data_IF_879381079228
#
_entry.id   IF_879381079228
#
_cell.length_a   1.000
_cell.length_b   1.000
_cell.length_c   1.000
_cell.angle_alpha   90.00
_cell.angle_beta   90.00
_cell.angle_gamma   90.00
#
_symmetry.space_group_name_H-M   'P 1'
#
loop_
_entity.id
_entity.type
_entity.pdbx_description
1 polymer ?
#
# COMPACT_ATOMS: atom_id res chain seq x y z
N UNK A 1 -19.69 25.89 15.86
CA UNK A 1 -19.10 24.33 16.32
C UNK A 1 -18.30 24.16 15.06
N UNK A 2 -16.83 23.81 15.87
CA UNK A 2 -15.66 23.53 14.91
C UNK A 2 -15.54 22.52 13.75
N UNK A 3 -14.48 22.53 12.93
CA UNK A 3 -14.49 20.90 12.15
C UNK A 3 -14.24 19.84 13.05
N UNK A 4 -14.69 19.00 12.79
CA UNK A 4 -14.43 17.34 13.42
C UNK A 4 -13.15 17.35 13.13
N UNK A 5 -12.31 16.64 13.70
CA UNK A 5 -11.58 16.29 14.42
C UNK A 5 -11.36 13.79 13.85
N UNK A 6 -10.98 14.17 12.91
CA UNK A 6 -11.01 13.12 12.42
C UNK A 6 -9.49 12.37 11.85
N UNK A 7 -9.49 10.92 11.65
CA UNK A 7 -8.19 10.00 11.24
C UNK A 7 -7.87 10.70 9.72
N UNK A 8 -6.22 10.49 9.91
CA UNK A 8 -6.00 11.21 8.71
C UNK A 8 -6.38 10.06 7.12
N UNK A 9 -5.85 10.54 6.50
CA UNK A 9 -6.71 9.47 5.33
C UNK A 9 -5.35 9.12 4.37
N UNK A 10 -4.87 8.19 4.11
CA UNK A 10 -4.14 7.60 3.38
C UNK A 10 -4.80 6.19 2.23
N UNK A 11 -3.79 6.08 1.18
CA UNK A 11 -3.66 4.79 0.44
C UNK A 11 -2.33 3.94 0.36
N UNK A 12 -2.08 2.71 0.44
CA UNK A 12 -1.14 1.86 0.43
C UNK A 12 -1.88 0.76 -1.17
N UNK A 13 -0.41 0.52 -2.06
CA UNK A 13 -1.09 -0.37 -3.63
C UNK A 13 -0.16 -1.75 -3.13
N UNK A 14 -0.94 -2.86 -3.40
CA UNK A 14 -0.47 -3.50 -3.72
C UNK A 14 -0.42 -4.17 -5.35
N UNK A 15 1.25 -3.86 -5.65
CA UNK A 15 1.45 -3.84 -7.10
C UNK A 15 1.80 -5.07 -7.50
N UNK A 16 1.23 -5.80 -8.24
CA UNK A 16 1.39 -6.83 -8.90
C UNK A 16 2.34 -6.69 -10.47
N UNK A 17 3.10 -7.11 -10.27
CA UNK A 17 4.61 -7.24 -11.61
C UNK A 17 3.72 -8.06 -12.39
N UNK A 18 2.87 -7.92 -13.49
CA UNK A 18 2.72 -8.87 -14.81
C UNK A 18 3.71 -9.38 -15.60
N UNK A 19 4.98 -8.74 -15.86
CA UNK A 19 5.53 -9.27 -16.23
C UNK A 19 6.84 -9.81 -16.23
N UNK A 20 6.54 -10.21 -14.79
CA UNK A 20 7.95 -11.21 -14.26
C UNK A 20 6.81 -12.56 -13.67
N UNK A 21 7.86 -13.83 -13.51
CA UNK A 21 7.61 -14.64 -13.09
C UNK A 21 7.04 -14.74 -11.28
N UNK A 22 5.83 -15.44 -11.25
CA UNK A 22 4.99 -15.45 -9.76
C UNK A 22 4.41 -14.31 -9.27
N UNK A 23 4.04 -13.24 -10.29
CA UNK A 23 3.78 -11.67 -9.95
C UNK A 23 4.04 -11.22 -8.67
N UNK A 24 5.29 -11.07 -8.52
CA UNK A 24 6.10 -10.45 -7.37
C UNK A 24 5.18 -8.85 -6.92
N UNK A 25 5.48 -8.57 -5.61
CA UNK A 25 4.92 -7.25 -5.69
C UNK A 25 6.22 -6.16 -5.21
N UNK A 26 5.68 -4.97 -5.52
CA UNK A 26 6.78 -3.84 -5.30
C UNK A 26 6.77 -3.84 -3.59
N UNK A 27 7.53 -3.52 -2.92
CA UNK A 27 8.03 -2.93 -1.77
C UNK A 27 9.10 -2.08 -1.53
N UNK A 28 9.01 -0.91 -0.33
CA UNK A 28 9.42 0.23 -1.10
C UNK A 28 10.32 -0.19 0.81
N UNK A 29 11.72 0.63 0.78
CA UNK A 29 12.49 1.35 1.79
C UNK A 29 11.65 2.06 2.34
N UNK A 30 11.36 2.32 3.48
CA UNK A 30 11.52 3.53 4.54
C UNK A 30 12.44 4.65 4.56
N UNK A 31 12.58 5.77 4.06
CA UNK A 31 13.49 6.82 4.43
C UNK A 31 13.28 7.17 5.73
N UNK A 32 11.95 7.47 6.08
CA UNK A 32 11.79 8.43 7.17
C UNK A 32 11.38 7.44 8.29
N UNK A 33 11.11 7.43 9.55
CA UNK A 33 10.24 6.78 10.75
C UNK A 33 8.90 6.39 10.33
N UNK A 34 8.18 5.56 10.79
CA UNK A 34 8.97 4.10 11.19
C UNK A 34 9.61 3.21 10.24
N UNK A 35 10.75 3.03 10.29
CA UNK A 35 12.24 2.14 9.01
C UNK A 35 11.29 1.06 8.99
N UNK A 36 11.78 0.19 8.00
CA UNK A 36 12.15 -0.67 7.54
C UNK A 36 11.48 -0.83 5.84
N UNK A 37 10.87 -1.88 5.60
CA UNK A 37 10.03 -2.16 4.55
C UNK A 37 8.53 -2.35 4.42
N UNK A 38 7.86 -1.58 3.62
CA UNK A 38 6.14 -1.17 3.42
C UNK A 38 5.80 -1.33 2.14
N UNK A 39 4.43 -1.37 1.96
CA UNK A 39 3.58 -1.60 0.77
C UNK A 39 4.15 -0.24 0.30
N UNK A 40 3.86 0.46 -0.99
CA UNK A 40 3.71 1.89 -1.50
C UNK A 40 2.62 2.46 -0.97
N UNK A 41 2.62 3.94 -1.30
CA UNK A 41 1.63 4.85 -0.35
C UNK A 41 2.25 6.03 -0.03
N UNK A 42 0.92 6.62 0.59
CA UNK A 42 1.12 7.90 1.74
C UNK A 42 -0.50 8.32 1.75
N UNK A 43 0.05 9.77 2.23
CA UNK A 43 -1.11 10.72 2.47
C UNK A 43 -2.28 10.64 1.21
N UNK A 44 -3.32 11.01 1.14
CA UNK A 44 -4.41 11.73 0.30
C UNK A 44 -4.11 13.34 0.49
N UNK A 45 -4.05 13.80 -0.77
CA UNK A 45 -4.10 15.09 -0.13
C UNK A 45 -5.98 15.86 -0.65
N UNK A 46 -6.66 16.82 0.45
CA UNK A 46 -7.36 17.37 -0.05
C UNK A 46 -7.79 17.40 -1.34
N UNK A 47 -8.94 16.86 -1.91
CA UNK A 47 -9.25 17.33 -3.11
C UNK A 47 -9.21 16.28 -4.05
N UNK A 48 -8.42 15.25 -3.56
CA UNK A 48 -7.88 14.36 -4.35
C UNK A 48 -8.97 12.66 -3.87
N UNK A 49 -9.27 12.17 -5.41
CA UNK A 49 -9.99 11.17 -4.89
C UNK A 49 -9.05 10.08 -4.70
N UNK A 50 -9.24 8.91 -3.81
CA UNK A 50 -8.28 7.70 -3.34
C UNK A 50 -7.61 7.19 -4.99
N UNK A 51 -8.46 6.73 -5.71
CA UNK A 51 -7.49 6.13 -7.09
C UNK A 51 -6.84 7.18 -7.29
N UNK A 52 -6.62 8.44 -7.91
CA UNK A 52 -5.99 9.44 -7.99
C UNK A 52 -4.79 9.66 -6.79
N UNK A 53 -4.82 9.51 -5.84
CA UNK A 53 -3.68 9.28 -4.71
C UNK A 53 -2.89 8.02 -4.62
N UNK A 54 -3.58 7.07 -4.77
CA UNK A 54 -3.16 5.66 -5.26
C UNK A 54 -2.25 5.79 -6.43
N UNK A 55 -2.66 6.19 -7.72
CA UNK A 55 -1.84 6.31 -8.85
C UNK A 55 -0.64 7.24 -8.72
N UNK A 56 -1.13 8.17 -7.83
CA UNK A 56 0.17 9.15 -7.50
C UNK A 56 1.63 8.83 -6.86
N UNK A 57 1.01 8.43 -5.73
CA UNK A 57 1.89 7.66 -5.03
C UNK A 57 2.97 6.68 -5.31
N UNK A 58 2.15 5.62 -6.40
CA UNK A 58 3.13 4.45 -6.96
C UNK A 58 3.75 5.33 -7.68
N UNK A 59 3.42 6.14 -8.64
CA UNK A 59 4.48 6.70 -8.92
C UNK A 59 5.51 7.47 -8.34
N UNK A 60 5.09 8.24 -7.99
CA UNK A 60 6.45 8.93 -7.10
C UNK A 60 7.33 8.68 -6.21
N UNK A 61 6.61 6.79 -5.49
CA UNK A 61 7.58 5.91 -4.93
C UNK A 61 8.15 4.90 -5.56
N UNK A 62 7.59 4.30 -6.73
CA UNK A 62 8.29 3.01 -7.51
C UNK A 62 8.39 3.78 -9.43
N UNK A 63 8.15 4.95 -9.49
CA UNK A 63 8.29 4.93 -10.74
C UNK A 63 7.44 4.30 -11.81
N UNK A 64 6.51 3.62 -11.02
CA UNK A 64 5.53 3.14 -12.25
C UNK A 64 4.22 3.49 -12.32
N UNK A 65 3.77 3.09 -13.67
CA UNK A 65 2.04 3.93 -14.06
C UNK A 65 1.20 2.18 -13.51
N UNK A 66 0.79 2.63 -12.44
CA UNK A 66 -0.03 1.07 -12.26
C UNK A 66 -1.63 1.23 -12.72
N UNK A 67 -2.16 0.25 -12.93
CA UNK A 67 -3.84 0.36 -13.41
C UNK A 67 -4.46 -0.31 -12.62
N UNK A 68 -5.27 0.17 -11.38
CA UNK A 68 -5.79 -0.22 -10.37
C UNK A 68 -7.21 -1.75 -10.91
N UNK A 69 -7.38 -2.50 -9.50
CA UNK A 69 -7.68 -3.58 -10.16
C UNK A 69 -9.43 -3.54 -9.17
N UNK A 70 -8.65 -3.29 -8.02
CA UNK A 70 -9.78 -3.17 -7.09
C UNK A 70 -9.73 -2.74 -5.69
N UNK A 71 -10.21 -2.34 -4.92
CA UNK A 71 -9.99 -2.18 -3.44
C UNK A 71 -10.11 -3.28 -2.39
N UNK A 72 -8.92 -3.89 -2.04
CA UNK A 72 -8.76 -4.87 -0.84
C UNK A 72 -9.66 -4.46 0.37
N UNK A 73 -9.76 -3.42 0.76
CA UNK A 73 -10.16 -3.05 2.01
C UNK A 73 -9.58 -2.02 2.74
N UNK A 74 -10.09 -1.52 3.68
CA UNK A 74 -9.48 -0.05 4.80
C UNK A 74 -9.21 -0.38 6.05
N UNK A 75 -8.21 -0.25 6.31
CA UNK A 75 -7.61 -0.64 7.65
C UNK A 75 -7.54 0.64 8.69
N UNK A 76 -8.25 0.34 9.40
CA UNK A 76 -8.16 1.77 10.33
C UNK A 76 -8.27 1.54 11.96
N UNK A 77 -7.45 0.50 12.65
CA UNK A 77 -7.13 0.20 13.77
C UNK A 77 -6.25 1.39 14.14
N UNK A 78 -6.54 2.52 15.58
CA UNK A 78 -6.34 2.96 15.77
C UNK A 78 -4.58 2.86 16.14
N UNK A 79 -4.21 1.65 16.61
CA UNK A 79 -2.39 1.26 16.98
C UNK A 79 -1.94 0.94 15.62
N UNK A 80 -2.71 1.17 14.36
CA UNK A 80 -1.93 0.47 13.49
C UNK A 80 -0.54 1.65 13.14
N UNK A 81 -0.68 3.28 13.10
CA UNK A 81 0.43 3.90 12.76
C UNK A 81 0.47 4.58 14.20
N UNK A 82 2.06 4.26 14.75
CA UNK A 82 2.55 4.79 16.00
C UNK A 82 2.86 6.33 15.77
N UNK A 83 2.48 7.12 15.00
CA UNK A 83 2.53 8.36 14.62
C UNK A 83 1.24 9.06 15.11
N UNK A 84 -0.12 8.67 14.48
CA UNK A 84 -1.14 9.07 15.01
C UNK A 84 -2.46 7.86 14.18
N UNK A 85 -3.65 8.19 14.53
CA UNK A 85 -4.78 7.54 14.05
C UNK A 85 -4.68 7.74 12.55
N UNK A 86 -4.30 6.92 11.44
CA UNK A 86 -4.60 6.59 10.45
C UNK A 86 -5.15 5.87 9.55
N UNK A 87 -6.38 5.96 8.29
CA UNK A 87 -7.08 5.10 7.75
C UNK A 87 -6.74 4.63 6.29
N UNK A 88 -6.43 3.63 5.80
CA UNK A 88 -5.64 3.11 4.54
C UNK A 88 -6.88 2.57 3.99
N UNK A 89 -6.71 3.06 2.74
CA UNK A 89 -7.43 2.11 1.81
C UNK A 89 -6.74 2.05 0.75
N UNK A 90 -6.77 0.54 1.13
CA UNK A 90 -5.44 -0.61 0.30
C UNK A 90 -6.07 -0.90 -1.28
N UNK A 91 -5.27 -0.70 -2.38
CA UNK A 91 -5.68 -1.52 -3.92
C UNK A 91 -4.46 -2.45 -4.36
N UNK A 92 -5.55 -3.24 -4.82
CA UNK A 92 -4.42 -4.11 -5.61
C UNK A 92 -4.43 -3.23 -6.88
N UNK A 93 -2.99 -3.49 -7.79
CA UNK A 93 -3.17 -2.76 -8.97
C UNK A 93 -1.98 -3.80 -9.63
N UNK A 94 -1.75 -3.44 -11.12
CA UNK A 94 -0.94 -4.13 -11.54
C UNK A 94 0.15 -3.69 -12.50
N UNK A 95 0.83 -3.77 -12.91
CA UNK A 95 2.49 -2.67 -13.41
C UNK A 95 3.61 -3.59 -14.23
N UNK A 96 4.02 -2.90 -14.92
CA UNK A 96 4.78 -3.78 -16.20
C UNK A 96 6.10 -3.19 -15.86
N UNK A 97 7.16 -3.43 -16.19
CA UNK A 97 8.66 -2.34 -16.52
C UNK A 97 9.10 -2.51 -15.14
N UNK A 98 10.57 -1.64 -15.38
CA UNK A 98 11.32 -1.42 -14.33
C UNK A 98 11.04 -0.40 -12.98
N UNK A 99 10.92 -1.20 -12.18
CA UNK A 99 10.40 -0.17 -11.15
C UNK A 99 11.49 0.66 -10.62
N UNK A 100 11.85 1.86 -9.86
CA UNK A 100 12.50 2.41 -9.13
C UNK A 100 12.28 3.42 -8.11
N UNK A 101 13.01 2.76 -6.61
CA UNK A 101 12.91 4.07 -5.88
C UNK A 101 13.24 5.46 -6.02
N UNK A 102 11.88 6.46 -5.71
CA UNK A 102 12.33 7.50 -5.61
C UNK A 102 10.94 8.16 -3.81
N UNK A 103 11.52 9.34 -4.11
CA UNK A 103 10.68 10.30 -3.29
C UNK A 103 11.20 9.66 -2.02
N UNK A 104 9.78 9.41 -0.81
CA UNK A 104 10.40 9.17 0.82
C UNK A 104 10.71 7.61 0.36
N UNK A 105 11.07 6.57 -0.51
CA UNK A 105 11.67 5.54 -1.15
C UNK A 105 12.89 5.55 -0.80
N UNK A 106 13.97 5.22 -0.43
CA UNK A 106 14.99 4.42 0.06
C UNK A 106 15.59 3.38 -0.95
N UNK A 107 15.30 2.45 -0.99
CA UNK A 107 15.44 1.41 -1.79
C UNK A 107 13.77 0.48 -2.24
N UNK A 108 13.95 -0.24 -3.47
CA UNK A 108 12.74 -0.89 -3.70
C UNK A 108 12.97 -2.46 -3.76
N UNK A 109 12.11 -3.48 -3.70
CA UNK A 109 12.30 -4.72 -3.96
C UNK A 109 10.91 -5.51 -4.55
N UNK A 110 10.99 -6.39 -5.71
CA UNK A 110 10.08 -6.95 -5.83
C UNK A 110 10.10 -8.51 -5.29
N UNK A 111 9.33 -9.02 -4.41
CA UNK A 111 9.36 -10.46 -4.13
C UNK A 111 7.80 -10.93 -4.03
N UNK A 112 8.37 -12.41 -3.78
CA UNK A 112 6.93 -13.27 -4.36
C UNK A 112 5.94 -12.56 -2.85
N UNK A 113 4.75 -13.19 -3.01
CA UNK A 113 4.27 -12.27 -2.11
C UNK A 113 4.38 -13.29 -0.82
N UNK A 114 3.84 -14.53 -0.99
CA UNK A 114 4.57 -15.34 0.02
C UNK A 114 6.13 -15.18 1.06
N UNK A 115 6.96 -14.58 0.47
CA UNK A 115 8.38 -14.52 0.90
C UNK A 115 8.47 -12.94 1.48
N UNK A 116 7.68 -12.22 2.15
CA UNK A 116 7.53 -10.94 2.12
C UNK A 116 8.77 -10.67 3.69
N UNK A 117 9.85 -9.65 3.65
CA UNK A 117 10.56 -9.44 5.26
C UNK A 117 9.27 -9.04 5.82
N UNK A 118 9.99 -8.82 7.37
CA UNK A 118 9.55 -8.26 8.17
C UNK A 118 9.11 -6.52 7.64
N UNK A 119 7.33 -5.93 7.16
CA UNK A 119 6.93 -5.04 7.28
C UNK A 119 7.16 -3.92 8.34
N UNK A 120 6.83 -2.89 8.18
CA UNK A 120 6.32 -1.38 8.69
C UNK A 120 4.68 -1.64 8.98
N UNK A 121 4.24 -0.97 9.55
CA UNK A 121 2.71 -0.68 10.22
C UNK A 121 2.39 -2.31 10.39
N UNK A 122 1.10 -1.75 9.89
CA UNK A 122 0.12 -3.28 9.93
C UNK A 122 -0.11 -3.93 8.67
N UNK A 123 1.20 -3.75 7.76
CA UNK A 123 1.73 -4.05 6.12
C UNK A 123 1.54 -5.46 6.22
N UNK A 124 1.88 -6.15 7.62
CA UNK A 124 1.81 -7.85 7.24
C UNK A 124 0.43 -7.94 7.05
N UNK A 125 -0.22 -7.83 7.82
CA UNK A 125 -1.85 -8.10 7.62
C UNK A 125 -2.59 -7.81 6.43
N UNK A 126 -2.12 -6.81 6.02
CA UNK A 126 -2.36 -6.56 4.75
C UNK A 126 -2.03 -7.68 3.77
N UNK A 127 -0.68 -7.73 3.45
CA UNK A 127 0.02 -8.84 2.79
C UNK A 127 -1.04 -10.55 3.07
N UNK A 128 -1.48 -10.71 4.21
CA UNK A 128 -1.94 -11.77 4.59
C UNK A 128 -3.20 -11.96 3.68
N UNK A 129 -4.14 -10.73 3.99
CA UNK A 129 -5.17 -10.27 3.28
C UNK A 129 -5.07 -10.28 1.78
N UNK A 130 -4.03 -10.23 1.36
CA UNK A 130 -3.86 -10.23 -0.06
C UNK A 130 -3.86 -11.35 -0.58
N UNK A 131 -2.71 -12.46 0.15
CA UNK A 131 -2.85 -13.68 -0.11
C UNK A 131 -4.02 -14.87 0.32
N UNK A 132 -4.65 -14.28 1.20
CA UNK A 132 -6.61 -14.73 1.06
C UNK A 132 -6.95 -14.36 -0.44
N UNK A 133 -6.70 -13.54 -0.73
CA UNK A 133 -7.81 -12.82 -2.07
C UNK A 133 -7.23 -13.78 -2.98
N UNK A 134 -6.20 -14.19 -2.96
CA UNK A 134 -5.65 -14.77 -4.49
C UNK A 134 -6.07 -16.35 -3.99
N UNK A 135 -6.81 -16.77 -3.28
CA UNK A 135 -7.07 -17.94 -2.90
C UNK A 135 -7.95 -17.59 -3.20
N UNK A 136 -9.00 -16.93 -2.62
CA UNK A 136 -10.72 -17.19 -2.43
C UNK A 136 -11.03 -15.91 -3.44
N UNK A 137 -10.60 -15.03 -4.10
CA UNK A 137 -11.69 -13.73 -4.54
C UNK A 137 -12.18 -13.04 -3.21
N UNK A 138 -12.20 -13.16 -2.31
CA UNK A 138 -12.91 -12.14 -1.41
C UNK A 138 -11.82 -11.01 -1.09
N UNK A 139 -12.49 -10.14 -0.78
CA UNK A 139 -12.16 -8.93 0.25
C UNK A 139 -11.90 -9.14 1.20
N UNK A 140 -10.53 -7.79 1.90
CA UNK A 140 -10.57 -7.83 3.55
C UNK A 140 -11.49 -8.18 4.18
N UNK A 141 -11.67 -8.86 4.99
CA UNK A 141 -12.11 -9.16 6.09
C UNK A 141 -12.83 -8.32 6.94
N UNK A 142 -14.08 -7.83 7.19
CA UNK A 142 -14.31 -6.80 8.58
C UNK A 142 -13.66 -7.27 9.64
N UNK A 143 -13.47 -6.27 10.47
CA UNK A 143 -12.70 -6.31 12.03
C UNK A 143 -13.23 -5.68 12.49
N UNK A 144 -14.11 -6.06 14.11
CA UNK A 144 -14.64 -5.27 14.59
C UNK A 144 -13.47 -5.22 15.98
#
# INVERSE_FOLDING_TARGET
>A
VGRPVTPLLTVDIIIEMHDRPGRPIVLIERKYPPPGWALPGGFVDVGERLEAAARREAREETSLEVELQLLLGCYSDPARDARGHTVSAVYIATARGEPRARDDARNLRCVLPGECPALAFDHALIVDDYLRYLKTAKPAPLRL
#
